data_IF_673010043320
#
_entry.id   IF_673010043320
#
_cell.length_a   1.000
_cell.length_b   1.000
_cell.length_c   1.000
_cell.angle_alpha   90.00
_cell.angle_beta   90.00
_cell.angle_gamma   90.00
#
_symmetry.space_group_name_H-M   'P 1'
#
loop_
_entity.id
_entity.type
_entity.pdbx_description
1 polymer ?
#
# COMPACT_ATOMS: atom_id res chain seq x y z
N UNK A 1 -5.75 18.35 -9.12
CA UNK A 1 -5.86 17.91 -8.35
C UNK A 1 -5.79 16.23 -8.12
N UNK A 2 -4.86 15.90 -7.35
CA UNK A 2 -4.76 14.54 -7.25
C UNK A 2 -5.93 13.82 -6.01
N UNK A 3 -6.13 14.70 -4.74
CA UNK A 3 -6.86 13.99 -4.12
C UNK A 3 -7.06 15.58 -3.17
N UNK A 4 -7.92 15.64 -2.01
CA UNK A 4 -8.43 16.29 -0.81
C UNK A 4 -8.74 15.53 0.40
N UNK A 5 -8.15 15.58 1.47
CA UNK A 5 -7.89 15.22 2.37
C UNK A 5 -8.34 16.15 3.82
N UNK A 6 -9.46 16.68 3.21
CA UNK A 6 -10.19 17.83 4.82
C UNK A 6 -9.58 18.68 4.82
N UNK A 7 -9.68 19.76 5.79
CA UNK A 7 -8.45 20.80 6.06
C UNK A 7 -8.45 21.31 5.21
N UNK A 8 -8.72 21.73 3.96
CA UNK A 8 -8.37 22.67 2.79
C UNK A 8 -6.32 21.78 2.52
N UNK A 9 -6.62 20.66 2.47
CA UNK A 9 -4.99 20.04 2.57
C UNK A 9 -5.40 19.12 1.17
N UNK A 10 -4.49 19.25 -0.13
CA UNK A 10 -4.54 18.39 -0.94
C UNK A 10 -3.41 17.84 -1.13
N UNK A 11 -3.43 16.49 -1.89
CA UNK A 11 -2.41 16.76 -2.90
C UNK A 11 -2.75 16.75 -4.69
N UNK A 12 -1.65 17.56 -5.03
CA UNK A 12 -1.50 17.62 -6.30
C UNK A 12 -0.96 16.63 -7.16
N UNK A 13 -1.58 16.89 -8.51
CA UNK A 13 -1.23 16.14 -9.75
C UNK A 13 0.21 16.41 -10.22
N UNK A 14 0.79 17.35 -9.93
CA UNK A 14 1.94 17.98 -9.71
C UNK A 14 3.05 17.37 -9.14
N UNK A 15 2.43 17.29 -7.54
CA UNK A 15 3.16 16.67 -6.59
C UNK A 15 3.25 15.00 -6.73
N UNK A 16 2.51 14.64 -7.25
CA UNK A 16 2.56 12.78 -7.44
C UNK A 16 3.51 12.95 -9.36
N UNK A 17 3.16 13.89 -9.71
CA UNK A 17 4.40 13.54 -11.37
C UNK A 17 5.35 13.97 -10.21
N UNK A 18 6.29 14.73 -9.96
CA UNK A 18 7.35 14.91 -9.68
C UNK A 18 8.33 14.14 -9.16
N UNK A 19 7.83 13.36 -8.16
CA UNK A 19 7.75 12.04 -7.53
C UNK A 19 8.22 10.78 -8.71
N UNK A 20 7.22 10.99 -9.23
CA UNK A 20 7.26 9.59 -10.64
C UNK A 20 8.45 10.05 -11.35
N UNK A 21 8.53 11.27 -11.63
CA UNK A 21 9.10 11.85 -12.57
C UNK A 21 10.82 11.33 -12.04
N UNK A 22 11.26 12.14 -10.72
CA UNK A 22 12.36 12.06 -10.34
C UNK A 22 13.16 10.37 -10.29
N UNK A 23 12.19 9.62 -9.79
CA UNK A 23 12.54 8.03 -10.49
C UNK A 23 12.85 7.61 -11.60
N UNK A 24 11.81 8.45 -12.78
CA UNK A 24 12.16 8.02 -14.39
C UNK A 24 13.41 8.65 -14.48
N UNK A 25 13.60 10.21 -14.14
CA UNK A 25 14.92 11.01 -14.52
C UNK A 25 16.09 10.36 -13.90
N UNK A 26 16.13 9.32 -12.48
CA UNK A 26 17.36 8.77 -12.00
C UNK A 26 17.84 7.36 -12.63
N UNK A 27 16.75 6.63 -13.46
CA UNK A 27 17.26 5.42 -14.28
C UNK A 27 17.18 5.96 -15.33
N UNK A 28 16.89 6.81 -16.29
CA UNK A 28 17.00 7.67 -17.50
C UNK A 28 18.75 7.73 -17.57
N UNK A 29 18.94 8.23 -16.27
CA UNK A 29 20.53 8.85 -16.12
C UNK A 29 21.34 7.88 -16.18
N UNK A 30 20.91 7.14 -15.24
CA UNK A 30 21.76 5.92 -15.07
C UNK A 30 22.25 4.86 -15.88
N UNK A 31 21.09 4.62 -17.11
CA UNK A 31 21.40 3.79 -17.79
C UNK A 31 22.18 4.67 -18.59
N UNK A 32 22.04 6.28 -19.56
CA UNK A 32 22.82 7.05 -20.56
C UNK A 32 24.32 6.45 -19.91
N UNK A 33 24.75 6.88 -18.87
CA UNK A 33 26.07 6.19 -17.96
C UNK A 33 26.64 4.65 -18.21
N UNK A 34 25.89 3.90 -18.42
CA UNK A 34 26.23 2.58 -18.28
C UNK A 34 26.34 2.72 -19.69
N UNK A 35 25.66 2.92 -20.35
CA UNK A 35 25.91 3.44 -22.15
C UNK A 35 27.01 3.94 -22.69
N UNK A 36 27.17 5.25 -22.19
CA UNK A 36 28.68 5.73 -22.18
C UNK A 36 30.00 4.65 -22.08
N UNK A 37 29.79 3.71 -20.77
CA UNK A 37 30.89 2.91 -20.07
C UNK A 37 31.00 2.24 -21.84
N UNK A 38 30.19 1.52 -22.30
CA UNK A 38 29.92 0.29 -23.43
C UNK A 38 30.10 0.49 -24.24
N UNK A 39 30.65 1.87 -25.04
CA UNK A 39 30.59 2.43 -26.40
C UNK A 39 31.85 1.74 -27.10
N UNK A 40 32.51 1.19 -26.33
CA UNK A 40 33.43 0.30 -27.53
C UNK A 40 33.27 -0.62 -28.29
N UNK A 41 32.02 -1.33 -28.23
CA UNK A 41 31.53 -2.55 -29.35
C UNK A 41 30.39 -1.60 -30.12
N UNK A 42 30.29 -2.27 -31.48
CA UNK A 42 29.56 -1.75 -32.51
C UNK A 42 28.31 -2.48 -32.44
N UNK A 43 26.83 -2.02 -32.43
CA UNK A 43 25.73 -2.40 -32.29
C UNK A 43 24.52 -1.50 -31.77
N UNK A 44 24.67 -0.50 -32.32
CA UNK A 44 23.08 1.09 -31.68
C UNK A 44 21.80 -0.18 -32.23
N UNK A 45 21.34 -1.11 -31.27
CA UNK A 45 20.55 -1.92 -30.82
C UNK A 45 19.14 -0.42 -30.35
N UNK A 46 17.97 -0.66 -30.43
CA UNK A 46 16.81 -0.09 -30.13
C UNK A 46 16.93 0.14 -28.72
N UNK A 47 17.08 1.15 -27.95
CA UNK A 47 17.16 0.85 -26.16
C UNK A 47 15.31 1.06 -25.83
N UNK A 48 14.82 -0.23 -25.25
CA UNK A 48 13.74 -0.39 -25.15
C UNK A 48 13.18 0.74 -24.02
N UNK A 49 12.48 1.17 -23.38
CA UNK A 49 11.72 2.71 -22.96
C UNK A 49 12.59 2.21 -21.32
N UNK A 50 13.06 3.56 -20.33
CA UNK A 50 13.38 2.83 -19.36
C UNK A 50 11.72 2.75 -18.55
N UNK A 51 12.02 1.57 -17.95
CA UNK A 51 10.88 1.47 -16.99
C UNK A 51 10.77 1.69 -15.52
N UNK A 52 10.17 2.76 -15.20
CA UNK A 52 9.73 2.79 -13.01
C UNK A 52 9.31 1.63 -12.78
N UNK A 53 9.29 0.86 -11.94
CA UNK A 53 9.04 -0.04 -11.41
C UNK A 53 7.53 0.16 -10.34
N UNK A 54 6.91 1.34 -10.53
CA UNK A 54 5.54 1.51 -9.79
C UNK A 54 5.37 2.66 -10.71
N UNK A 55 3.59 2.66 -10.55
CA UNK A 55 2.85 4.23 -11.36
C UNK A 55 2.54 4.94 -10.59
N UNK A 56 2.13 6.34 -11.66
CA UNK A 56 2.08 7.34 -10.66
C UNK A 56 0.89 7.40 -9.69
N UNK A 57 -0.16 6.06 -10.26
CA UNK A 57 -1.21 5.74 -9.09
C UNK A 57 -0.69 5.41 -7.69
N UNK A 58 0.65 4.54 -7.72
CA UNK A 58 0.51 4.03 -6.47
C UNK A 58 1.97 5.20 -5.85
N UNK A 59 1.95 6.13 -6.07
CA UNK A 59 2.85 7.35 -5.62
C UNK A 59 1.52 8.12 -4.93
N UNK A 60 0.71 8.80 -5.63
CA UNK A 60 -0.47 8.78 -4.87
C UNK A 60 -1.22 7.75 -3.38
N UNK A 61 -0.92 6.39 -3.88
CA UNK A 61 -1.58 5.83 -2.72
C UNK A 61 -0.62 5.95 -1.40
N UNK A 62 0.63 6.19 -1.67
CA UNK A 62 1.60 6.31 -0.67
C UNK A 62 1.70 7.12 0.32
N UNK A 63 1.50 8.68 -0.61
CA UNK A 63 1.02 9.81 -0.32
C UNK A 63 -0.48 9.72 0.92
N UNK A 64 -1.39 8.85 0.16
CA UNK A 64 -2.24 9.59 0.87
C UNK A 64 -2.23 8.30 2.42
N UNK A 65 -1.41 7.14 1.96
CA UNK A 65 -1.24 6.73 3.15
C UNK A 65 -0.63 6.64 4.07
N UNK A 66 0.76 7.60 3.77
CA UNK A 66 1.58 7.91 4.98
C UNK A 66 0.82 9.40 5.81
N UNK A 67 -0.13 9.98 4.57
CA UNK A 67 -1.07 10.96 5.65
C UNK A 67 -2.18 10.58 7.14
N UNK A 68 -2.63 9.68 6.47
CA UNK A 68 -4.00 8.86 7.13
C UNK A 68 -3.05 8.00 8.35
N UNK A 69 -2.25 7.45 8.05
CA UNK A 69 -1.22 6.98 9.02
C UNK A 69 -0.43 8.20 10.02
N UNK A 70 -0.15 9.36 9.45
CA UNK A 70 0.58 10.02 10.72
C UNK A 70 -0.53 10.72 11.49
N UNK A 71 -1.88 10.95 10.69
CA UNK A 71 -2.72 11.53 11.42
C UNK A 71 -3.44 10.39 12.13
N UNK A 72 -3.41 9.35 12.31
CA UNK A 72 -3.18 8.35 13.40
C UNK A 72 -2.69 8.37 14.25
N UNK A 73 -0.95 8.32 13.93
CA UNK A 73 0.19 8.37 14.75
C UNK A 73 -0.22 9.71 15.90
N UNK A 74 -0.73 10.97 15.09
CA UNK A 74 -0.83 11.92 15.97
C UNK A 74 -2.00 11.93 17.41
N UNK A 75 -3.08 11.43 16.66
CA UNK A 75 -4.41 11.10 17.61
C UNK A 75 -3.69 10.31 18.30
N UNK A 76 -2.79 9.29 18.82
CA UNK A 76 -1.90 8.48 19.70
C UNK A 76 -1.36 8.85 20.44
N UNK A 77 -0.03 9.90 20.20
CA UNK A 77 0.74 10.37 20.22
C UNK A 77 1.93 9.62 20.32
N UNK A 78 2.01 8.97 19.03
CA UNK A 78 2.97 7.75 19.00
C UNK A 78 3.74 8.54 17.80
N UNK A 79 5.04 8.19 17.82
CA UNK A 79 6.28 8.53 17.14
C UNK A 79 6.16 6.85 16.30
N UNK A 80 6.51 7.17 15.01
CA UNK A 80 6.94 6.38 13.76
C UNK A 80 8.23 5.38 14.25
N UNK A 81 8.20 4.18 14.25
CA UNK A 81 9.40 3.14 14.39
C UNK A 81 10.59 3.47 13.66
N UNK A 82 11.46 3.14 14.37
CA UNK A 82 13.11 3.45 13.48
C UNK A 82 13.12 2.16 12.42
N UNK A 83 12.66 1.27 12.68
CA UNK A 83 12.62 -0.39 11.57
C UNK A 83 11.57 -0.20 10.85
N UNK A 84 11.41 -1.16 9.68
CA UNK A 84 12.68 -0.61 8.80
C UNK A 84 13.27 0.91 8.27
N UNK A 85 14.65 0.68 7.96
CA UNK A 85 15.32 1.99 7.76
C UNK A 85 14.76 1.79 5.98
N UNK A 86 15.17 3.27 5.49
CA UNK A 86 14.75 3.61 3.95
C UNK A 86 15.64 2.54 3.34
N UNK A 87 17.25 2.33 3.85
CA UNK A 87 18.02 1.88 2.89
C UNK A 87 17.39 -0.10 3.16
N UNK A 88 17.01 -0.62 4.32
CA UNK A 88 16.59 -1.19 4.47
C UNK A 88 14.81 -2.00 3.33
N UNK A 89 14.56 -0.95 2.72
CA UNK A 89 13.32 -1.13 2.10
C UNK A 89 13.53 -1.01 0.63
N UNK A 90 15.02 -0.20 0.72
CA UNK A 90 15.50 -0.06 -0.90
C UNK A 90 16.05 -0.94 -1.34
N UNK A 91 16.55 -1.98 -0.46
CA UNK A 91 17.23 -3.39 -0.87
C UNK A 91 16.31 -4.26 -0.72
N UNK A 92 15.30 -4.57 -0.14
CA UNK A 92 13.77 -5.33 -0.15
C UNK A 92 13.00 -5.51 -1.33
N UNK A 93 13.37 -3.85 -2.06
CA UNK A 93 12.20 -3.38 -3.23
C UNK A 93 12.70 -3.33 -3.98
N UNK A 94 14.29 -3.64 -4.46
CA UNK A 94 15.23 -3.13 -5.33
C UNK A 94 15.01 -1.70 -6.02
N UNK A 95 14.88 -0.78 -4.80
CA UNK A 95 14.69 0.30 -5.29
C UNK A 95 15.77 1.48 -4.50
N UNK A 96 15.90 2.54 -5.48
CA UNK A 96 16.71 3.77 -5.36
C UNK A 96 16.28 4.35 -3.82
N UNK A 97 17.12 4.11 -2.56
CA UNK A 97 17.39 4.91 -1.14
C UNK A 97 16.99 6.26 -1.71
N UNK A 98 17.51 6.71 -2.38
CA UNK A 98 17.07 8.02 -2.81
C UNK A 98 15.90 8.95 -3.16
N UNK A 99 15.13 7.99 -3.62
CA UNK A 99 14.04 8.36 -4.78
C UNK A 99 12.82 8.79 -3.16
N UNK A 100 12.20 9.82 -3.49
CA UNK A 100 11.55 9.82 -2.22
C UNK A 100 10.28 9.04 -2.61
N UNK A 101 9.71 8.08 -3.38
CA UNK A 101 8.96 7.15 -3.01
C UNK A 101 9.29 5.74 -2.43
N UNK A 102 10.50 5.55 -2.34
CA UNK A 102 11.22 4.56 -1.14
C UNK A 102 10.95 5.41 0.30
N UNK A 103 11.50 6.36 0.16
CA UNK A 103 10.57 7.04 1.43
C UNK A 103 9.42 7.20 2.12
N UNK A 104 8.49 7.43 1.28
CA UNK A 104 7.36 6.94 1.88
C UNK A 104 6.84 5.68 2.20
N UNK A 105 7.36 4.74 1.25
CA UNK A 105 7.10 3.51 1.56
C UNK A 105 7.41 3.10 2.93
N UNK A 106 8.95 3.16 3.37
CA UNK A 106 9.42 3.00 4.59
C UNK A 106 8.68 3.62 5.67
N UNK A 107 8.19 4.97 5.49
CA UNK A 107 7.61 5.69 6.32
C UNK A 107 6.17 4.69 6.76
N UNK A 108 5.57 4.29 5.70
CA UNK A 108 4.04 3.85 5.74
C UNK A 108 4.71 2.42 6.84
N UNK A 109 5.31 1.94 6.93
CA UNK A 109 5.90 0.14 7.33
C UNK A 109 6.29 1.13 8.71
N UNK A 110 7.37 1.93 9.30
CA UNK A 110 7.57 2.59 10.52
C UNK A 110 6.48 3.32 10.93
N UNK A 111 5.13 3.50 10.50
CA UNK A 111 3.90 4.12 11.07
C UNK A 111 3.19 3.10 11.53
N UNK A 112 2.82 2.24 10.60
CA UNK A 112 2.06 1.19 10.50
C UNK A 112 2.63 0.06 11.96
N UNK A 113 4.00 -0.17 12.35
CA UNK A 113 4.63 -0.91 13.14
C UNK A 113 4.34 -0.50 14.48
N UNK A 114 4.28 1.20 14.28
CA UNK A 114 4.30 1.76 15.65
C UNK A 114 2.85 1.77 15.88
N UNK A 115 1.69 2.07 15.01
CA UNK A 115 0.48 2.01 15.25
C UNK A 115 -0.29 0.54 15.60
N UNK A 116 0.19 -0.22 15.24
CA UNK A 116 -0.61 -2.12 15.14
C UNK A 116 -0.57 -2.04 16.73
N UNK A 117 0.79 -1.97 17.51
CA UNK A 117 0.33 -2.47 19.19
C UNK A 117 -0.42 -1.63 19.67
N UNK A 118 -0.78 -0.09 19.12
CA UNK A 118 -1.61 0.65 19.94
C UNK A 118 -2.95 0.68 19.44
N UNK A 119 -3.48 0.33 18.98
CA UNK A 119 -4.83 0.01 18.66
C UNK A 119 -5.59 -0.88 19.39
N UNK A 120 -7.00 -0.72 19.71
CA UNK A 120 -7.53 -1.40 20.39
C UNK A 120 -8.18 -2.63 19.54
N UNK A 121 -7.69 -3.79 19.58
CA UNK A 121 -8.13 -4.89 19.05
C UNK A 121 -9.68 -5.20 18.69
N UNK A 122 -10.55 -5.07 17.56
CA UNK A 122 -12.03 -5.35 16.99
C UNK A 122 -12.25 -6.53 17.15
N UNK A 123 -13.75 -7.22 18.00
CA UNK A 123 -14.27 -8.24 18.01
C UNK A 123 -14.15 -8.98 16.20
N UNK A 124 -14.12 -9.88 16.16
CA UNK A 124 -14.36 -10.39 14.71
C UNK A 124 -15.84 -10.85 14.47
N UNK A 125 -16.48 -10.18 13.62
CA UNK A 125 -17.76 -10.26 13.23
C UNK A 125 -17.46 -11.44 11.79
N UNK A 126 -19.10 -12.04 11.57
CA UNK A 126 -18.79 -12.95 10.18
C UNK A 126 -18.71 -11.59 9.20
N UNK A 127 -19.20 -10.09 9.21
CA UNK A 127 -19.33 -9.13 7.95
C UNK A 127 -17.81 -8.67 7.81
N UNK A 128 -16.52 -9.17 8.67
CA UNK A 128 -15.05 -9.14 8.98
C UNK A 128 -14.66 -10.31 7.75
N UNK A 129 -15.29 -11.65 8.43
CA UNK A 129 -14.40 -12.61 8.29
C UNK A 129 -15.13 -13.23 7.28
N UNK A 130 -16.09 -12.91 6.45
CA UNK A 130 -16.47 -13.42 5.38
C UNK A 130 -15.42 -12.65 3.81
N UNK A 131 -15.44 -11.56 3.99
CA UNK A 131 -14.79 -10.83 2.77
C UNK A 131 -13.20 -11.58 2.80
N UNK A 132 -12.03 -11.49 4.17
CA UNK A 132 -11.39 -12.68 4.29
C UNK A 132 -11.44 -13.99 3.61
N UNK A 133 -12.29 -14.77 4.38
CA UNK A 133 -12.39 -16.02 3.60
C UNK A 133 -13.03 -15.95 1.99
N UNK A 134 -13.82 -14.80 1.38
CA UNK A 134 -13.65 -14.99 0.10
C UNK A 134 -12.46 -14.73 -1.00
N UNK A 135 -11.87 -13.69 -0.24
CA UNK A 135 -10.54 -13.29 -0.64
C UNK A 135 -9.57 -14.46 -0.77
N UNK A 136 -9.56 -15.05 0.43
CA UNK A 136 -8.54 -16.50 0.49
C UNK A 136 -9.01 -17.63 -0.85
N UNK A 137 -10.41 -18.20 -0.58
CA UNK A 137 -11.25 -18.67 -1.59
C UNK A 137 -10.53 -18.64 -3.12
N UNK A 138 -10.49 -17.27 -3.30
CA UNK A 138 -10.44 -16.79 -4.66
C UNK A 138 -9.10 -16.87 -5.12
N UNK A 139 -7.86 -17.10 -4.11
CA UNK A 139 -6.51 -17.21 -4.21
C UNK A 139 -6.23 -19.10 -4.38
N UNK A 140 -6.77 -19.41 -3.24
CA UNK A 140 -6.47 -20.90 -3.23
C UNK A 140 -7.29 -22.01 -4.25
N UNK A 141 -7.93 -21.52 -5.02
CA UNK A 141 -8.99 -22.61 -6.23
C UNK A 141 -9.68 -23.38 -5.40
N UNK A 142 -10.39 -24.17 -6.48
CA UNK A 142 -11.46 -25.36 -6.09
C UNK A 142 -11.80 -26.29 -5.10
N UNK A 143 -10.68 -26.58 -4.00
CA UNK A 143 -10.52 -27.24 -2.93
C UNK A 143 -11.17 -25.86 -1.94
N UNK A 144 -11.98 -25.49 -2.14
CA UNK A 144 -12.72 -24.67 -0.82
C UNK A 144 -13.20 -25.31 0.44
N UNK A 145 -12.36 -25.03 1.47
CA UNK A 145 -12.78 -25.55 3.18
C UNK A 145 -14.48 -24.63 3.39
N UNK A 146 -15.68 -25.50 3.62
CA UNK A 146 -16.71 -24.36 4.19
C UNK A 146 -16.19 -23.53 5.29
N UNK A 147 -17.01 -21.83 5.18
CA UNK A 147 -16.96 -20.98 5.83
C UNK A 147 -16.58 -21.29 7.53
N UNK A 148 -17.87 -22.32 7.81
CA UNK A 148 -17.93 -22.21 9.02
C UNK A 148 -16.67 -23.16 9.91
N UNK A 149 -16.15 -24.07 9.27
CA UNK A 149 -14.85 -24.68 9.18
C UNK A 149 -13.87 -24.14 9.26
N UNK A 150 -13.15 -23.28 8.14
CA UNK A 150 -12.97 -21.66 8.38
C UNK A 150 -12.60 -21.10 9.55
N UNK A 151 -13.91 -20.85 10.02
CA UNK A 151 -14.16 -19.79 10.99
C UNK A 151 -13.40 -20.67 12.14
N UNK A 152 -13.73 -21.75 12.56
CA UNK A 152 -13.62 -22.83 13.30
C UNK A 152 -12.01 -22.95 13.48
N UNK A 153 -11.80 -22.82 12.38
CA UNK A 153 -9.78 -23.11 12.64
C UNK A 153 -8.77 -22.44 12.36
N UNK A 154 -9.73 -21.10 12.65
CA UNK A 154 -8.86 -19.90 12.45
C UNK A 154 -8.01 -20.13 14.08
N UNK A 155 -6.18 -20.12 13.68
CA UNK A 155 -5.41 -20.05 15.58
C UNK A 155 -5.72 -18.52 15.77
N UNK A 156 -5.12 -19.32 17.35
CA UNK A 156 -4.76 -17.91 17.78
C UNK A 156 -4.20 -17.13 17.74
N UNK A 157 -3.07 -17.05 17.11
CA UNK A 157 -2.07 -16.11 16.06
C UNK A 157 -3.17 -15.14 15.23
N UNK A 158 -3.39 -15.77 14.43
CA UNK A 158 -4.39 -15.57 13.14
C UNK A 158 -5.25 -14.75 13.67
N UNK A 159 -6.46 -15.08 14.50
CA UNK A 159 -7.28 -14.63 15.24
C UNK A 159 -6.74 -13.17 15.61
N UNK A 160 -5.55 -13.20 16.91
CA UNK A 160 -5.22 -11.58 16.94
C UNK A 160 -4.55 -11.19 16.11
N UNK A 161 -4.15 -11.70 14.55
CA UNK A 161 -3.66 -10.57 13.48
C UNK A 161 -5.18 -9.84 12.95
N UNK A 162 -5.59 -10.77 12.69
CA UNK A 162 -7.33 -10.09 12.68
C UNK A 162 -7.73 -8.75 13.20
N UNK A 163 -8.11 -9.55 14.45
CA UNK A 163 -8.17 -8.22 15.34
C UNK A 163 -7.43 -6.89 15.51
N UNK A 164 -6.24 -7.08 15.41
CA UNK A 164 -5.14 -6.30 15.50
C UNK A 164 -5.59 -5.18 13.87
N UNK A 165 -5.27 -6.03 12.99
CA UNK A 165 -5.43 -5.34 12.07
C UNK A 165 -6.60 -4.63 11.44
N UNK A 166 -8.14 -4.95 11.93
CA UNK A 166 -9.28 -5.04 11.62
C UNK A 166 -9.37 -3.73 12.66
N UNK A 167 -9.07 -3.57 14.04
CA UNK A 167 -9.22 -2.24 15.18
C UNK A 167 -8.18 -1.12 14.62
N UNK A 168 -7.42 -1.28 13.77
CA UNK A 168 -6.33 -0.47 12.68
C UNK A 168 -7.35 0.26 11.56
N UNK A 169 -7.65 -0.74 11.09
CA UNK A 169 -9.02 -0.70 9.76
C UNK A 169 -9.79 0.17 9.99
N UNK A 170 -10.36 0.07 10.90
CA UNK A 170 -11.50 0.52 11.49
C UNK A 170 -11.38 1.89 11.82
N UNK A 171 -10.28 2.64 12.57
CA UNK A 171 -9.83 3.78 12.99
C UNK A 171 -8.81 4.82 12.02
N UNK A 172 -8.93 3.83 10.94
CA UNK A 172 -8.28 4.74 9.57
C UNK A 172 -9.07 5.02 8.95
N UNK A 173 -10.18 4.16 8.80
CA UNK A 173 -11.54 4.31 8.20
C UNK A 173 -12.38 5.54 8.67
N UNK A 174 -12.32 5.91 9.78
CA UNK A 174 -12.81 6.98 10.32
C UNK A 174 -12.25 8.34 10.00
N UNK A 175 -11.39 8.51 10.17
CA UNK A 175 -10.28 9.21 9.73
C UNK A 175 -10.54 9.85 8.35
N UNK A 176 -10.73 8.72 7.26
CA UNK A 176 -11.17 8.79 5.79
C UNK A 176 -12.25 9.35 6.18
N UNK A 177 -13.26 8.71 6.56
CA UNK A 177 -14.29 9.50 6.55
C UNK A 177 -14.85 10.86 7.09
N UNK A 178 -14.09 11.41 8.06
CA UNK A 178 -14.06 12.53 9.21
C UNK A 178 -13.62 13.91 8.28
N UNK A 179 -12.24 13.23 7.36
CA UNK A 179 -11.46 14.01 6.58
C UNK A 179 -12.53 14.43 4.48
N UNK A 180 -13.56 13.76 5.03
CA UNK A 180 -13.84 13.50 3.12
C UNK A 180 -13.24 13.54 2.31
N UNK A 181 -12.18 12.61 2.81
CA UNK A 181 -11.67 12.03 1.63
C UNK A 181 -12.29 11.95 0.20
N UNK A 182 -11.86 12.52 -0.99
CA UNK A 182 -12.13 13.11 -2.38
C UNK A 182 -10.61 12.81 -3.54
N UNK A 183 -11.19 11.61 -4.29
CA UNK A 183 -9.89 11.04 -4.95
C UNK A 183 -10.58 11.63 -6.21
N UNK A 184 -9.02 11.68 -7.37
CA UNK A 184 -9.43 11.90 -8.95
C UNK A 184 -9.74 10.46 -9.60
N UNK A 185 -10.69 10.29 -10.09
CA UNK A 185 -11.45 9.40 -10.75
C UNK A 185 -9.74 8.13 -11.58
N UNK A 186 -9.04 9.69 -12.02
CA UNK A 186 -8.26 9.08 -12.86
C UNK A 186 -6.63 8.40 -12.51
N UNK A 187 -6.82 8.42 -11.09
CA UNK A 187 -5.66 7.56 -10.44
C UNK A 187 -6.42 5.99 -9.90
N UNK A 188 -7.48 5.40 -10.62
CA UNK A 188 -8.40 4.64 -9.84
C UNK A 188 -8.10 4.66 -8.21
N UNK A 189 -8.91 3.56 -7.66
CA UNK A 189 -9.34 3.46 -6.09
C UNK A 189 -7.97 3.16 -5.82
N UNK A 190 -8.05 3.84 -4.46
CA UNK A 190 -6.69 4.17 -3.72
C UNK A 190 -7.16 3.14 -2.22
N UNK A 191 -6.23 2.27 -1.64
CA UNK A 191 -6.65 1.70 -0.49
C UNK A 191 -4.81 1.27 0.11
N UNK A 192 -5.14 1.20 1.61
CA UNK A 192 -4.23 0.61 2.34
C UNK A 192 -4.13 -0.74 2.55
N UNK A 193 -3.42 -1.94 2.45
CA UNK A 193 -3.61 -3.41 2.80
C UNK A 193 -2.63 -3.19 4.07
N UNK A 194 -3.41 -3.84 5.33
CA UNK A 194 -3.02 -4.16 6.66
C UNK A 194 -2.78 -5.19 6.77
N UNK A 195 -3.06 -6.74 6.45
CA UNK A 195 -2.92 -7.93 6.78
C UNK A 195 -3.09 -8.43 5.15
N UNK A 196 -2.26 -9.23 5.08
CA UNK A 196 -2.05 -10.16 3.41
C UNK A 196 -1.51 -11.68 3.74
N UNK A 197 -1.96 -12.59 3.18
CA UNK A 197 -1.86 -13.74 3.50
C UNK A 197 -1.53 -14.69 1.80
N UNK A 198 -0.47 -15.51 1.96
CA UNK A 198 0.00 -16.16 0.92
C UNK A 198 -1.49 -17.10 0.56
N UNK A 199 -1.59 -16.99 -0.53
CA UNK A 199 -2.65 -18.15 -1.13
C UNK A 199 -1.71 -19.02 -2.49
N UNK A 200 -1.34 -19.71 -1.96
CA UNK A 200 -0.12 -20.56 -3.38
C UNK A 200 0.87 -19.57 -3.61
N UNK A 201 0.69 -19.12 -4.98
CA UNK A 201 1.74 -18.11 -5.14
C UNK A 201 1.50 -16.57 -4.90
N UNK A 202 0.66 -16.24 -4.35
CA UNK A 202 -0.56 -15.01 -5.05
C UNK A 202 -0.81 -14.10 -3.40
N UNK A 203 -0.23 -13.17 -3.28
CA UNK A 203 -0.25 -12.63 -1.97
C UNK A 203 -2.03 -12.05 -2.10
N UNK A 204 -2.67 -12.60 -1.18
CA UNK A 204 -4.19 -11.87 -0.75
C UNK A 204 -4.16 -11.33 -0.22
N UNK A 205 -4.55 -10.01 -0.36
CA UNK A 205 -5.06 -9.38 1.07
C UNK A 205 -6.20 -9.25 1.63
N UNK A 206 -6.05 -9.43 2.76
CA UNK A 206 -7.19 -10.29 4.44
C UNK A 206 -7.45 -8.29 4.90
N UNK A 207 -7.06 -7.72 4.90
CA UNK A 207 -7.79 -6.66 5.76
C UNK A 207 -7.39 -5.05 4.94
N UNK A 208 -7.85 -4.41 4.49
CA UNK A 208 -7.45 -3.44 4.05
C UNK A 208 -8.51 -2.33 4.05
N UNK A 209 -8.67 -0.85 3.91
CA UNK A 209 -9.03 0.28 4.21
C UNK A 209 -8.95 0.71 2.76
N UNK A 210 -9.67 1.08 2.27
CA UNK A 210 -10.46 2.10 1.00
C UNK A 210 -9.95 3.91 1.56
N UNK A 211 -9.30 4.58 0.61
CA UNK A 211 -9.51 6.18 0.81
C UNK A 211 -10.39 6.53 0.04
N UNK A 212 -10.82 5.79 -1.17
CA UNK A 212 -12.24 6.13 -1.41
C UNK A 212 -13.65 6.53 -0.09
N UNK A 213 -13.80 7.51 0.13
CA UNK A 213 -14.74 7.95 0.80
C UNK A 213 -15.87 7.24 0.85
N UNK A 214 -17.00 8.31 1.20
CA UNK A 214 -18.65 7.56 0.65
C UNK A 214 -19.18 7.27 -0.71
N UNK A 215 -18.55 7.87 -1.23
CA UNK A 215 -18.74 7.55 -2.84
C UNK A 215 -18.32 6.99 -3.18
N UNK A 216 -17.61 5.87 -2.91
CA UNK A 216 -16.49 4.80 -3.94
C UNK A 216 -17.47 3.48 -4.26
N UNK A 217 -17.56 2.89 -5.43
CA UNK A 217 -18.30 1.82 -5.84
C UNK A 217 -16.98 0.63 -4.72
N UNK A 218 -18.10 0.02 -4.30
CA UNK A 218 -17.26 -1.79 -3.49
C UNK A 218 -16.92 -2.81 -4.64
N UNK A 219 -16.49 -2.51 -5.31
CA UNK A 219 -15.39 -3.63 -6.59
C UNK A 219 -14.02 -4.45 -5.60
N UNK A 220 -14.29 -5.41 -5.43
CA UNK A 220 -13.19 -6.05 -5.45
C UNK A 220 -11.76 -5.57 -6.16
N UNK A 221 -10.82 -5.72 -5.45
CA UNK A 221 -9.36 -5.35 -6.44
C UNK A 221 -8.37 -6.48 -6.12
N UNK A 222 -8.33 -6.80 -7.25
CA UNK A 222 -7.36 -7.96 -7.39
C UNK A 222 -5.68 -7.11 -7.29
N UNK A 223 -5.02 -7.43 -6.49
CA UNK A 223 -3.30 -7.25 -6.65
C UNK A 223 -2.90 -8.37 -7.37
N UNK A 224 -2.70 -7.99 -8.79
CA UNK A 224 -2.04 -8.29 -9.39
C UNK A 224 -0.38 -7.81 -9.60
N UNK A 225 0.00 -8.53 -8.71
CA UNK A 225 1.76 -7.98 -9.04
C UNK A 225 2.27 -8.94 -10.21
N UNK A 226 2.62 -8.82 -11.22
CA UNK A 226 2.96 -9.05 -12.26
C UNK A 226 4.33 -8.19 -12.79
#
# INVERSE_FOLDING_TARGET
MAAYLGDGKTITDSQVARIYDEARDELTKSRAQVQQQDTTGASASAVAPVQVPFKQKDVLNALLTVEVLERAAAAKSVQPATEPTVEQVAQASNFSAGWEYTKLYARTFQLRAALLPKVTPAALTDADLRPVYERLLAGSGSDATPYDQFKSQLSDENEKALQQSIGLRNELAKIVEEDDVKLNPRFGDQQLVLLSAQAGEKDVPLVEVSFAGADASEAPFVTDVS
#
